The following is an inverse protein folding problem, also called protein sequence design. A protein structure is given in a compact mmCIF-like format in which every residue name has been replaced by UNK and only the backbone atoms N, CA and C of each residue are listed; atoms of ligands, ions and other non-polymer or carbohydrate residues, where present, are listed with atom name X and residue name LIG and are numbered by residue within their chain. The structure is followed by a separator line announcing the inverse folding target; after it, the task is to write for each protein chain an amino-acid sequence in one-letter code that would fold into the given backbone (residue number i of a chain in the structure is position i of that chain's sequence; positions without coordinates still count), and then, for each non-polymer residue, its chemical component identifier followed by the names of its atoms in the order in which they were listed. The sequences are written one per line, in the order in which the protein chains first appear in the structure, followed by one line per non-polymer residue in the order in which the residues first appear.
data_IF_832137595265
#
_entry.id   IF_832137595265
#
_cell.length_a   1.000
_cell.length_b   1.000
_cell.length_c   1.000
_cell.angle_alpha   90.00
_cell.angle_beta   90.00
_cell.angle_gamma   90.00
#
_symmetry.space_group_name_H-M   'P 1'
#
loop_
_entity.id
_entity.type
_entity.pdbx_description
1 polymer ?
#
# COMPACT_ATOMS: atom_id res chain seq x y z
N UNK A 1 18.81 14.71 -63.86
CA UNK A 1 18.23 14.64 -62.36
C UNK A 1 18.17 12.99 -61.81
N UNK A 2 18.57 13.15 -60.66
CA UNK A 2 18.75 11.82 -59.84
C UNK A 2 17.68 11.53 -59.12
N UNK A 3 17.14 10.20 -59.24
CA UNK A 3 15.46 9.92 -58.56
C UNK A 3 16.01 9.22 -56.75
N UNK A 4 14.82 10.13 -55.81
CA UNK A 4 15.71 10.12 -54.96
C UNK A 4 14.71 8.72 -53.96
N UNK A 5 15.14 7.90 -53.37
CA UNK A 5 15.06 6.37 -52.68
C UNK A 5 13.43 6.88 -51.90
N UNK A 6 12.22 6.26 -51.86
CA UNK A 6 11.89 6.89 -50.68
C UNK A 6 11.97 6.25 -49.20
N UNK A 7 11.71 7.22 -48.42
CA UNK A 7 12.37 6.71 -46.93
C UNK A 7 11.84 5.43 -46.10
N UNK A 8 12.57 4.58 -45.61
CA UNK A 8 11.65 3.61 -45.33
C UNK A 8 10.56 3.87 -43.82
N UNK A 9 9.44 3.40 -44.52
CA UNK A 9 8.15 2.73 -44.11
C UNK A 9 8.79 2.39 -42.36
N UNK A 10 8.43 3.36 -41.42
CA UNK A 10 8.57 3.28 -39.71
C UNK A 10 7.14 2.76 -39.85
N UNK A 11 7.31 0.89 -39.41
CA UNK A 11 6.45 0.03 -39.27
C UNK A 11 6.63 0.69 -37.60
N UNK A 12 6.25 2.04 -37.32
CA UNK A 12 5.25 2.05 -35.25
C UNK A 12 3.80 1.32 -35.27
N UNK A 13 3.80 0.00 -35.84
CA UNK A 13 2.64 -0.82 -35.60
C UNK A 13 2.20 -0.59 -33.90
N UNK A 14 1.48 0.87 -33.56
CA UNK A 14 1.03 0.86 -32.50
C UNK A 14 0.57 -0.10 -31.60
N UNK A 15 0.77 -0.18 -30.41
CA UNK A 15 0.19 -1.09 -29.55
C UNK A 15 -1.28 -1.74 -29.56
N UNK A 16 -1.30 -2.59 -29.98
CA UNK A 16 -3.00 -2.82 -29.85
C UNK A 16 -3.88 -2.44 -28.96
N UNK A 17 -4.57 -1.01 -28.78
CA UNK A 17 -5.01 -0.66 -27.61
C UNK A 17 -6.13 -1.61 -27.32
N UNK A 18 -6.63 -2.01 -26.44
CA UNK A 18 -7.87 -3.12 -25.99
C UNK A 18 -8.92 -2.08 -25.93
N UNK A 19 -9.67 -2.64 -27.44
CA UNK A 19 -10.67 -1.43 -27.68
C UNK A 19 -11.92 -1.92 -26.46
N UNK A 20 -11.61 -1.20 -25.60
CA UNK A 20 -13.17 -1.28 -24.60
C UNK A 20 -14.33 -1.20 -25.25
N UNK A 21 -15.54 -1.40 -25.49
CA UNK A 21 -16.79 -1.55 -25.91
C UNK A 21 -17.66 -1.88 -24.96
N UNK A 22 -18.74 -0.40 -24.26
CA UNK A 22 -18.68 0.52 -25.34
C UNK A 22 -17.40 1.48 -25.22
N UNK A 23 -16.98 2.49 -25.91
CA UNK A 23 -16.09 2.78 -26.15
C UNK A 23 -15.95 4.24 -25.19
N UNK A 24 -14.95 4.96 -24.82
CA UNK A 24 -14.64 5.85 -23.56
C UNK A 24 -15.84 7.17 -23.88
N UNK A 25 -16.72 7.16 -23.55
CA UNK A 25 -18.04 7.83 -24.01
C UNK A 25 -17.70 9.83 -23.57
N UNK A 26 -16.65 10.36 -22.72
CA UNK A 26 -15.98 11.34 -22.48
C UNK A 26 -15.24 11.82 -23.10
N UNK A 27 -15.07 13.27 -23.32
CA UNK A 27 -13.68 13.65 -23.99
C UNK A 27 -13.22 14.79 -23.02
N UNK A 28 -12.18 15.13 -22.91
CA UNK A 28 -11.65 16.40 -22.41
C UNK A 28 -10.13 17.34 -23.43
N UNK A 29 -10.52 18.65 -23.41
CA UNK A 29 -9.76 19.17 -24.57
C UNK A 29 -8.88 20.13 -23.71
N UNK A 30 -7.90 20.01 -23.17
CA UNK A 30 -7.07 20.85 -22.44
C UNK A 30 -5.93 21.38 -24.11
N UNK A 31 -5.88 22.81 -23.21
CA UNK A 31 -5.14 23.67 -24.32
C UNK A 31 -3.39 23.85 -22.99
N UNK A 32 -2.62 24.18 -24.63
CA UNK A 32 -1.06 24.07 -23.51
C UNK A 32 -0.47 25.37 -24.57
N UNK A 33 0.20 25.87 -23.70
CA UNK A 33 1.25 26.81 -24.62
C UNK A 33 2.41 25.82 -25.24
N UNK A 34 3.19 26.18 -26.75
CA UNK A 34 4.67 25.82 -27.02
C UNK A 34 5.24 25.26 -25.93
N UNK A 35 5.93 25.48 -24.82
CA UNK A 35 6.76 25.16 -23.70
C UNK A 35 6.02 24.04 -22.77
N UNK A 36 5.19 24.31 -22.26
CA UNK A 36 4.30 22.79 -21.63
C UNK A 36 3.91 21.74 -22.62
N UNK A 37 3.37 22.02 -24.01
CA UNK A 37 3.57 21.21 -24.92
C UNK A 37 4.69 20.04 -25.12
N UNK A 38 5.89 20.67 -25.26
CA UNK A 38 7.12 20.45 -25.65
C UNK A 38 7.69 19.16 -24.11
N UNK A 39 7.66 20.08 -22.85
CA UNK A 39 7.67 19.10 -22.16
C UNK A 39 6.79 17.81 -21.92
N UNK A 40 5.63 17.97 -22.38
CA UNK A 40 4.50 16.46 -22.14
C UNK A 40 4.86 15.86 -23.55
N UNK A 41 5.57 16.38 -24.25
CA UNK A 41 6.02 15.41 -25.24
C UNK A 41 7.29 14.25 -25.01
N UNK A 42 8.56 15.31 -24.32
CA UNK A 42 9.44 15.30 -23.84
C UNK A 42 9.18 13.50 -22.76
N UNK A 43 8.12 13.74 -21.25
CA UNK A 43 8.06 13.12 -20.54
C UNK A 43 7.10 11.52 -21.11
N UNK A 44 6.25 12.21 -22.12
CA UNK A 44 5.57 10.83 -22.87
C UNK A 44 6.45 10.14 -23.86
N UNK A 45 7.78 10.29 -24.31
CA UNK A 45 8.35 10.01 -25.19
C UNK A 45 9.41 8.63 -24.22
N UNK A 46 9.73 9.37 -22.94
CA UNK A 46 10.48 8.46 -22.32
C UNK A 46 9.80 6.94 -21.69
N UNK A 47 8.52 7.15 -21.32
CA UNK A 47 7.32 5.95 -21.16
C UNK A 47 6.78 5.52 -22.41
N UNK A 48 7.61 5.44 -23.58
CA UNK A 48 6.86 5.08 -24.93
C UNK A 48 4.93 5.33 -25.02
N UNK A 49 4.50 6.36 -24.71
CA UNK A 49 3.53 7.02 -24.52
C UNK A 49 3.03 8.00 -25.63
N UNK A 50 1.87 8.03 -25.83
CA UNK A 50 1.55 9.15 -26.92
C UNK A 50 1.40 10.23 -25.94
N UNK A 51 1.53 12.06 -26.59
CA UNK A 51 1.43 13.09 -25.86
C UNK A 51 -0.12 13.04 -24.93
N UNK A 52 -1.02 12.37 -25.69
CA UNK A 52 -2.55 12.48 -25.21
C UNK A 52 -2.70 11.40 -24.18
N UNK A 53 -1.90 10.02 -24.49
CA UNK A 53 -2.33 8.99 -23.26
C UNK A 53 -1.53 9.19 -22.17
N UNK A 54 -0.54 9.63 -22.10
CA UNK A 54 0.51 10.60 -21.11
C UNK A 54 -0.66 11.54 -20.28
N UNK A 55 -0.78 12.71 -21.29
CA UNK A 55 -2.12 13.21 -19.97
C UNK A 55 -2.94 12.43 -19.27
N UNK A 56 -4.16 11.61 -20.11
CA UNK A 56 -4.94 10.70 -19.88
C UNK A 56 -4.50 10.15 -18.55
N UNK A 57 -3.33 9.13 -18.62
CA UNK A 57 -2.84 8.14 -17.50
C UNK A 57 -1.77 9.13 -16.39
N UNK A 58 -1.49 10.48 -16.33
CA UNK A 58 -1.44 11.07 -15.44
C UNK A 58 -1.99 11.49 -14.21
N UNK A 59 -3.21 12.21 -15.53
CA UNK A 59 -4.83 12.84 -14.91
C UNK A 59 -5.31 11.51 -13.74
N UNK A 60 -5.03 9.91 -14.40
CA UNK A 60 -6.17 9.28 -14.21
C UNK A 60 -4.93 8.47 -12.38
N UNK A 61 -3.81 8.68 -12.87
CA UNK A 61 -2.76 8.44 -11.65
C UNK A 61 -3.03 9.03 -10.77
N UNK A 62 -3.08 10.78 -11.06
CA UNK A 62 -3.17 11.68 -10.18
C UNK A 62 -4.86 11.61 -9.36
N UNK A 63 -6.06 11.24 -9.97
CA UNK A 63 -7.30 11.27 -9.47
C UNK A 63 -7.09 9.88 -8.90
N UNK A 64 -6.71 8.77 -8.92
CA UNK A 64 -6.65 7.80 -8.36
C UNK A 64 -6.08 7.92 -7.15
N UNK A 65 -4.76 8.74 -6.93
CA UNK A 65 -3.55 9.30 -5.68
C UNK A 65 -4.80 10.17 -4.66
N UNK A 66 -5.52 11.14 -5.32
CA UNK A 66 -6.71 12.40 -5.13
C UNK A 66 -7.97 11.58 -4.32
N UNK A 67 -8.38 10.23 -4.92
CA UNK A 67 -9.17 9.44 -4.29
C UNK A 67 -8.85 8.53 -3.44
N UNK A 68 -7.61 8.07 -3.56
CA UNK A 68 -6.71 7.32 -2.21
C UNK A 68 -6.21 8.49 -1.06
N UNK A 69 -6.18 9.98 -1.61
CA UNK A 69 -6.03 10.85 -0.44
C UNK A 69 -7.38 11.55 0.63
N UNK A 70 -8.20 11.29 -0.51
CA UNK A 70 -9.50 11.24 -0.07
C UNK A 70 -10.17 10.03 0.68
N UNK A 71 -9.40 8.97 0.07
CA UNK A 71 -9.80 7.78 1.06
C UNK A 71 -8.72 7.79 2.26
N UNK A 72 -8.11 8.63 2.67
CA UNK A 72 -8.35 8.93 4.63
C UNK A 72 -6.77 8.82 4.76
N UNK A 73 -6.11 10.77 5.75
CA UNK A 73 -4.87 9.99 6.22
C UNK A 73 -5.20 9.03 7.38
N UNK A 74 -6.22 8.96 7.80
CA UNK A 74 -6.70 8.30 9.34
C UNK A 74 -6.70 6.54 8.82
N UNK A 75 -6.58 6.26 7.56
CA UNK A 75 -6.76 5.13 7.33
C UNK A 75 -5.74 4.56 6.99
N UNK A 76 -3.81 5.06 6.85
CA UNK A 76 -2.55 4.65 7.35
C UNK A 76 -2.37 4.82 8.75
N UNK A 77 -2.83 5.67 9.63
CA UNK A 77 -2.94 5.63 11.01
C UNK A 77 -3.80 4.75 11.59
N UNK A 78 -5.06 4.13 11.03
CA UNK A 78 -5.81 3.03 11.39
C UNK A 78 -4.87 1.84 11.06
N UNK A 79 -4.32 2.04 10.17
CA UNK A 79 -3.53 0.39 9.66
C UNK A 79 -2.58 -0.07 10.61
N UNK A 80 -1.38 1.39 10.74
CA UNK A 80 -0.42 1.14 11.31
C UNK A 80 -0.74 0.94 13.25
N UNK A 81 -1.76 1.13 13.45
CA UNK A 81 -3.14 0.96 14.77
C UNK A 81 -3.40 -0.18 15.02
N UNK A 82 -3.73 -0.93 13.40
CA UNK A 82 -4.30 -2.16 13.87
C UNK A 82 -3.04 -3.15 13.63
N UNK A 83 -2.64 -3.16 13.06
CA UNK A 83 -0.72 -3.89 13.54
C UNK A 83 -0.17 -3.71 14.68
N UNK A 84 -0.24 -2.55 15.35
CA UNK A 84 0.16 -3.01 16.51
C UNK A 84 -0.53 -3.60 17.36
N UNK A 85 -2.34 -3.52 17.54
CA UNK A 85 -3.17 -4.59 18.10
C UNK A 85 -3.12 -6.36 17.95
N UNK A 86 -2.50 -6.33 16.30
CA UNK A 86 -2.79 -7.47 16.33
C UNK A 86 -1.49 -8.39 16.94
N UNK A 87 -0.27 -7.30 16.88
CA UNK A 87 0.67 -7.81 17.62
C UNK A 87 0.37 -7.85 19.31
N UNK A 88 0.13 -7.18 19.43
CA UNK A 88 -0.28 -7.22 20.93
C UNK A 88 -1.06 -8.19 21.21
N UNK A 89 -2.53 -8.56 20.65
CA UNK A 89 -3.10 -9.83 20.44
C UNK A 89 -2.61 -11.11 20.59
N UNK A 90 -1.41 -11.08 19.59
CA UNK A 90 -0.84 -12.71 19.23
C UNK A 90 0.01 -12.67 20.93
N UNK A 91 0.51 -11.19 21.33
CA UNK A 91 1.17 -11.52 22.68
C UNK A 91 0.92 -11.88 23.48
N UNK A 92 -0.78 -11.79 24.01
CA UNK A 92 -1.70 -12.04 24.73
C UNK A 92 -1.95 -13.50 24.87
N UNK A 93 -2.35 -13.90 23.35
CA UNK A 93 -2.50 -15.29 23.17
C UNK A 93 -1.83 -16.07 23.69
N UNK A 94 -0.25 -15.86 23.44
CA UNK A 94 0.52 -16.70 23.45
C UNK A 94 0.67 -17.15 25.34
N UNK A 95 0.39 -15.99 25.98
CA UNK A 95 0.44 -15.50 27.57
C UNK A 95 -0.69 -17.11 27.74
N UNK A 96 -1.73 -17.10 27.63
CA UNK A 96 -2.59 -17.94 27.26
C UNK A 96 -2.42 -18.98 27.16
N UNK A 97 -1.95 -19.32 26.19
CA UNK A 97 -1.56 -20.84 25.95
C UNK A 97 -0.14 -21.13 26.85
N UNK A 98 0.37 -20.53 27.37
CA UNK A 98 1.49 -21.15 28.24
C UNK A 98 1.03 -21.16 29.54
N UNK A 99 -0.06 -20.39 29.91
CA UNK A 99 -0.75 -20.49 31.54
C UNK A 99 -1.33 -22.04 31.34
N UNK A 100 -2.07 -22.24 30.13
CA UNK A 100 -2.93 -23.47 29.87
C UNK A 100 -1.96 -24.39 29.93
N UNK A 101 -0.56 -24.30 29.42
CA UNK A 101 0.32 -26.02 29.51
C UNK A 101 0.67 -25.93 30.55
N UNK A 102 1.03 -24.53 31.61
CA UNK A 102 1.62 -25.10 33.01
C UNK A 102 0.40 -25.65 33.51
N UNK A 103 -0.72 -25.17 33.70
CA UNK A 103 -2.12 -25.70 34.47
C UNK A 103 -2.23 -27.25 33.64
N UNK A 104 -1.88 -27.73 32.37
CA UNK A 104 -1.88 -29.14 32.42
C UNK A 104 -1.36 -29.67 32.92
N UNK A 105 0.48 -29.22 32.92
CA UNK A 105 1.47 -30.42 33.69
C UNK A 105 1.05 -30.14 34.77
N UNK A 106 0.70 -29.28 35.25
CA UNK A 106 0.34 -29.09 37.08
C UNK A 106 -0.54 -30.18 37.22
N UNK A 107 -1.95 -30.47 36.97
CA UNK A 107 -2.93 -31.15 36.53
C UNK A 107 -2.28 -32.83 36.52
N UNK A 108 -1.57 -33.05 35.63
CA UNK A 108 -0.27 -34.16 35.53
C UNK A 108 0.13 -34.66 36.03
N UNK A 109 0.76 -34.11 36.68
CA UNK A 109 2.36 -34.02 37.43
C UNK A 109 2.61 -33.42 38.87
N UNK A 110 1.36 -32.94 39.36
CA UNK A 110 1.05 -31.75 40.90
C UNK A 110 2.20 -31.33 41.07
N UNK A 111 2.97 -31.07 40.18
CA UNK A 111 4.31 -29.91 40.12
C UNK A 111 3.75 -28.92 38.94
N UNK A 112 4.21 -27.46 39.27
CA UNK A 112 4.25 -26.70 38.46
C UNK A 112 5.66 -26.49 37.81
N UNK A 113 5.94 -26.36 36.74
CA UNK A 113 6.44 -25.91 35.70
C UNK A 113 7.91 -25.73 35.63
N UNK A 114 8.87 -25.95 35.79
CA UNK A 114 10.57 -24.87 36.32
C UNK A 114 10.40 -23.68 35.50
N UNK A 115 9.54 -23.51 33.97
CA UNK A 115 9.43 -22.53 33.17
C UNK A 115 8.56 -21.56 33.53
N UNK A 116 7.87 -21.99 34.26
CA UNK A 116 6.58 -21.22 34.50
C UNK A 116 6.91 -20.03 35.26
N UNK A 117 7.80 -19.50 36.25
CA UNK A 117 8.18 -18.30 36.64
C UNK A 117 9.08 -17.13 35.15
N UNK A 118 10.13 -17.98 34.57
CA UNK A 118 10.47 -17.43 33.08
C UNK A 118 9.21 -16.64 32.22
N UNK A 119 8.32 -17.63 31.93
CA UNK A 119 6.84 -17.68 31.05
C UNK A 119 6.41 -16.31 31.90
N UNK A 120 6.04 -16.39 33.27
CA UNK A 120 5.66 -15.24 33.99
C UNK A 120 5.99 -13.76 33.95
N UNK A 121 7.32 -13.67 34.22
CA UNK A 121 8.37 -12.62 33.80
C UNK A 121 8.40 -12.31 32.10
N UNK A 122 8.13 -13.13 31.27
CA UNK A 122 8.12 -12.74 29.60
C UNK A 122 6.66 -12.32 29.10
N UNK A 123 5.62 -12.84 30.54
CA UNK A 123 3.82 -12.20 30.44
C UNK A 123 3.71 -10.78 30.74
N UNK A 124 4.53 -10.04 31.78
CA UNK A 124 4.52 -8.72 32.41
C UNK A 124 5.16 -7.87 31.16
N UNK A 125 6.38 -8.26 30.57
CA UNK A 125 7.20 -7.38 29.82
C UNK A 125 6.65 -7.10 28.16
N UNK A 126 5.94 -7.97 28.58
CA UNK A 126 4.19 -8.17 26.93
C UNK A 126 3.30 -7.23 27.48
N UNK A 127 2.83 -7.29 28.59
CA UNK A 127 1.84 -6.76 29.19
C UNK A 127 2.02 -4.86 28.85
N UNK A 128 2.89 -4.83 29.87
CA UNK A 128 4.19 -3.66 29.79
C UNK A 128 4.54 -3.08 28.35
N UNK A 129 4.35 -3.44 27.51
CA UNK A 129 4.43 -3.16 26.34
C UNK A 129 3.15 -2.78 25.48
N UNK A 130 2.72 -3.86 25.98
CA UNK A 130 0.93 -3.63 25.00
C UNK A 130 0.07 -2.12 26.02
N UNK A 131 0.69 -1.98 27.45
CA UNK A 131 0.44 -0.38 27.95
C UNK A 131 0.88 0.40 27.77
N UNK A 132 1.84 0.49 27.00
CA UNK A 132 2.55 0.87 26.20
C UNK A 132 1.66 1.77 24.85
N UNK A 133 1.58 0.95 23.87
CA UNK A 133 0.44 1.13 23.09
C UNK A 133 -0.78 1.45 23.07
N UNK A 134 -1.39 1.56 24.55
CA UNK A 134 -2.35 1.59 24.75
C UNK A 134 -2.43 3.04 24.95
N UNK A 135 -1.26 3.90 25.84
CA UNK A 135 -0.57 5.35 26.22
C UNK A 135 -0.30 5.76 24.98
N UNK A 136 0.04 5.36 24.05
CA UNK A 136 0.45 6.28 22.52
C UNK A 136 -0.89 6.36 21.98
N UNK A 137 -1.86 5.52 21.56
CA UNK A 137 -3.42 5.36 21.18
C UNK A 137 -4.02 6.65 21.94
N UNK A 138 -3.92 6.73 23.24
CA UNK A 138 -4.66 7.80 24.21
C UNK A 138 -4.16 9.46 23.46
N UNK A 139 -2.88 9.31 23.85
CA UNK A 139 -2.18 10.46 23.35
C UNK A 139 -2.39 10.96 22.36
N UNK A 140 -2.56 9.96 21.06
CA UNK A 140 -3.09 10.03 19.52
C UNK A 140 -4.76 11.33 19.26
N UNK A 141 -5.32 10.42 20.54
CA UNK A 141 -6.90 11.05 20.26
C UNK A 141 -7.61 12.08 21.14
N UNK A 142 -6.38 12.89 21.66
CA UNK A 142 -6.97 13.84 22.53
C UNK A 142 -6.06 14.90 21.79
#
# INVERSE_FOLDING_TARGET
MPNAMPPPADDDRGRDRQHQRPGREHRLTPRFSADELAKIQQAAAQVAMTATGFCAEAALAHARQVEAASLDPLREVLADFQAELYAARTAVGRIGTNLNQAVAAFNATGQAPEWLVTAAVLCERRMERIDAVIALVDRRLR
#
